data_IF_868657866858
#
_entry.id   IF_868657866858
#
_cell.length_a   1.000
_cell.length_b   1.000
_cell.length_c   1.000
_cell.angle_alpha   90.00
_cell.angle_beta   90.00
_cell.angle_gamma   90.00
#
_symmetry.space_group_name_H-M   'P 1'
#
loop_
_entity.id
_entity.type
_entity.pdbx_description
1 polymer ?
#
# COMPACT_ATOMS: atom_id res chain seq x y z
N UNK A 1 16.50 34.25 51.40
CA UNK A 1 16.06 33.60 49.98
C UNK A 1 15.22 32.46 49.47
N UNK A 2 14.02 32.46 49.16
CA UNK A 2 12.81 31.68 49.74
C UNK A 2 12.66 30.35 48.95
N UNK A 3 12.69 29.41 50.00
CA UNK A 3 12.47 28.14 49.18
C UNK A 3 11.65 28.19 47.90
N UNK A 4 10.58 28.77 48.10
CA UNK A 4 9.51 28.78 47.06
C UNK A 4 10.21 28.76 45.41
N UNK A 5 11.43 29.68 45.76
CA UNK A 5 11.81 30.31 44.28
C UNK A 5 12.65 29.30 43.75
N UNK A 6 13.51 28.48 45.10
CA UNK A 6 14.43 27.27 44.78
C UNK A 6 13.83 25.88 43.87
N UNK A 7 12.66 25.68 44.44
CA UNK A 7 11.37 24.77 43.96
C UNK A 7 11.14 24.95 42.17
N UNK A 8 10.42 26.56 42.24
CA UNK A 8 10.56 27.13 41.15
C UNK A 8 11.68 26.84 40.00
N UNK A 9 12.68 27.31 40.34
CA UNK A 9 13.59 26.64 39.51
C UNK A 9 13.85 25.34 39.35
N UNK A 10 13.77 24.51 39.97
CA UNK A 10 14.03 23.30 39.77
C UNK A 10 13.22 22.58 38.66
N UNK A 11 11.97 23.00 39.26
CA UNK A 11 10.76 22.89 38.15
C UNK A 11 10.68 23.25 36.84
N UNK A 12 11.19 24.26 36.53
CA UNK A 12 11.49 24.52 35.00
C UNK A 12 12.91 23.82 34.55
N UNK A 13 13.76 23.37 35.58
CA UNK A 13 14.97 22.33 35.10
C UNK A 13 14.94 21.42 34.23
N UNK A 14 13.75 20.82 35.51
CA UNK A 14 12.89 19.01 34.83
C UNK A 14 11.73 19.24 33.48
N UNK A 15 11.09 20.31 33.69
CA UNK A 15 9.90 20.98 32.63
C UNK A 15 11.04 21.11 31.07
N UNK A 16 12.25 21.55 31.05
CA UNK A 16 12.99 21.82 29.78
C UNK A 16 13.86 19.98 29.61
N UNK A 17 14.20 19.49 30.68
CA UNK A 17 14.98 18.27 30.14
C UNK A 17 13.93 17.23 29.98
N UNK A 18 12.39 17.63 30.10
CA UNK A 18 11.43 16.56 29.75
C UNK A 18 11.17 16.86 28.22
N UNK A 19 11.15 18.43 27.86
CA UNK A 19 10.85 18.56 26.25
C UNK A 19 12.16 18.05 25.86
N UNK A 20 13.20 18.10 26.37
CA UNK A 20 14.25 18.12 25.02
C UNK A 20 14.58 16.97 24.82
N UNK A 21 14.35 15.60 25.94
CA UNK A 21 14.30 14.02 25.71
C UNK A 21 13.06 13.94 24.77
N UNK A 22 11.77 14.73 24.90
CA UNK A 22 10.50 14.19 23.89
C UNK A 22 10.84 14.70 22.96
N UNK A 23 11.39 15.59 22.37
CA UNK A 23 11.77 16.24 21.16
C UNK A 23 12.66 15.28 20.60
N UNK A 24 13.73 15.34 21.17
CA UNK A 24 14.75 14.19 20.51
C UNK A 24 14.43 12.77 20.04
N UNK A 25 13.42 12.25 20.56
CA UNK A 25 12.78 10.75 20.36
C UNK A 25 11.52 11.20 19.51
N UNK A 26 10.86 12.06 19.37
CA UNK A 26 9.99 12.32 18.19
C UNK A 26 10.90 12.42 16.93
N UNK A 27 11.92 13.27 17.11
CA UNK A 27 12.55 13.42 15.95
C UNK A 27 13.61 12.20 15.70
N UNK A 28 14.05 11.41 16.03
CA UNK A 28 14.70 10.16 16.04
C UNK A 28 13.29 9.35 15.42
N UNK A 29 11.83 9.32 15.82
CA UNK A 29 10.93 8.19 15.11
C UNK A 29 10.94 8.72 13.91
N UNK A 30 10.76 10.63 13.84
CA UNK A 30 10.27 11.04 12.47
C UNK A 30 11.36 10.51 11.44
N UNK A 31 12.81 10.51 11.83
CA UNK A 31 13.41 10.34 10.99
C UNK A 31 13.47 8.90 10.55
N UNK A 32 13.34 7.57 11.56
CA UNK A 32 13.89 6.32 11.26
C UNK A 32 12.10 6.08 10.41
N UNK A 33 11.23 6.84 10.10
CA UNK A 33 10.31 6.47 9.69
C UNK A 33 9.98 7.04 7.89
N UNK A 34 11.13 8.20 7.87
CA UNK A 34 11.50 9.00 7.05
C UNK A 34 12.55 8.27 6.48
N UNK A 35 13.72 7.21 6.78
CA UNK A 35 14.57 6.67 6.25
C UNK A 35 13.60 5.47 5.94
N UNK A 36 12.66 4.72 6.87
CA UNK A 36 12.15 3.65 6.04
C UNK A 36 11.31 3.79 4.95
N UNK A 37 10.28 4.81 5.07
CA UNK A 37 9.94 5.38 4.06
C UNK A 37 10.67 5.36 2.65
N UNK A 38 11.82 5.86 2.51
CA UNK A 38 12.68 6.53 1.42
C UNK A 38 13.05 5.05 1.03
N UNK A 39 13.24 3.95 2.20
CA UNK A 39 14.29 2.65 1.16
C UNK A 39 13.19 1.95 1.00
N UNK A 40 11.64 1.38 1.38
CA UNK A 40 10.53 0.64 0.79
C UNK A 40 10.08 1.79 -0.32
N UNK A 41 10.06 3.23 -0.61
CA UNK A 41 10.17 3.62 -1.81
C UNK A 41 11.22 3.49 -2.83
N UNK A 42 12.40 3.57 -2.68
CA UNK A 42 13.03 3.14 -3.85
C UNK A 42 13.46 1.47 -4.15
N UNK A 43 12.69 0.39 -3.25
CA UNK A 43 12.82 -0.75 -3.53
C UNK A 43 11.49 -0.84 -4.67
N UNK A 44 10.55 -0.35 -3.61
CA UNK A 44 8.97 -0.35 -5.03
C UNK A 44 9.27 0.33 -6.10
N UNK A 45 9.95 1.24 -6.33
CA UNK A 45 10.69 1.87 -7.83
C UNK A 45 11.25 1.49 -8.78
N UNK A 46 12.58 0.28 -7.77
CA UNK A 46 13.44 0.11 -8.45
C UNK A 46 12.42 -1.34 -9.27
N UNK A 47 11.16 -1.78 -8.21
CA UNK A 47 11.04 -2.95 -9.07
C UNK A 47 9.61 -2.65 -9.91
N UNK A 48 9.45 -1.69 -9.98
CA UNK A 48 8.60 -1.00 -11.16
C UNK A 48 9.39 -1.30 -12.38
N UNK A 49 10.55 -0.67 -12.04
CA UNK A 49 11.21 -0.49 -13.59
C UNK A 49 11.66 -1.82 -14.00
N UNK A 50 11.90 -2.94 -13.21
CA UNK A 50 12.44 -4.09 -13.37
C UNK A 50 10.92 -4.63 -14.13
N UNK A 51 9.95 -4.69 -13.51
CA UNK A 51 8.60 -5.01 -14.46
C UNK A 51 8.61 -4.41 -15.60
N UNK A 52 8.51 -3.31 -15.64
CA UNK A 52 8.28 -2.27 -17.01
C UNK A 52 9.32 -3.16 -17.93
N UNK A 53 10.73 -2.79 -17.64
CA UNK A 53 11.85 -3.76 -18.81
C UNK A 53 11.50 -4.92 -18.97
N UNK A 54 10.68 -6.03 -18.01
CA UNK A 54 10.37 -7.71 -18.00
C UNK A 54 8.84 -7.60 -19.10
N UNK A 55 8.31 -6.20 -18.93
CA UNK A 55 7.08 -6.59 -20.11
C UNK A 55 7.68 -5.71 -21.63
N UNK A 56 8.43 -4.82 -21.61
CA UNK A 56 8.97 -4.89 -22.91
C UNK A 56 10.07 -5.67 -23.97
N UNK A 57 11.08 -6.60 -22.95
CA UNK A 57 11.97 -7.47 -23.32
C UNK A 57 11.29 -8.85 -23.64
N UNK A 58 10.19 -8.87 -22.45
CA UNK A 58 9.33 -10.29 -22.39
C UNK A 58 8.12 -11.08 -23.87
N UNK A 59 8.83 -12.06 -23.70
CA UNK A 59 8.49 -12.88 -25.36
C UNK A 59 7.27 -13.38 -24.86
N UNK A 60 6.16 -12.65 -25.82
CA UNK A 60 4.54 -12.51 -25.72
C UNK A 60 4.40 -14.14 -25.00
N UNK A 61 4.83 -15.57 -25.80
CA UNK A 61 4.64 -16.47 -26.04
C UNK A 61 5.02 -17.35 -24.53
N UNK A 62 6.10 -16.90 -23.67
CA UNK A 62 6.39 -17.60 -22.32
C UNK A 62 5.87 -17.22 -21.36
N UNK A 63 5.13 -16.07 -21.44
CA UNK A 63 4.33 -15.60 -20.45
C UNK A 63 2.91 -16.08 -20.44
N UNK A 64 2.23 -16.66 -22.06
CA UNK A 64 0.97 -17.60 -21.88
C UNK A 64 1.20 -18.44 -21.04
N UNK A 65 2.42 -18.96 -21.31
CA UNK A 65 2.86 -20.84 -21.18
C UNK A 65 2.61 -21.06 -19.54
N UNK A 66 2.81 -19.90 -18.98
CA UNK A 66 3.18 -19.94 -17.15
C UNK A 66 1.91 -19.60 -16.54
N UNK A 67 1.29 -19.07 -17.00
CA UNK A 67 -0.15 -18.65 -16.69
C UNK A 67 -1.44 -20.06 -16.84
N UNK A 68 -1.12 -21.08 -17.43
CA UNK A 68 -1.29 -22.47 -17.36
C UNK A 68 -1.32 -23.57 -16.06
N UNK A 69 0.03 -23.35 -15.63
CA UNK A 69 0.39 -24.06 -14.19
C UNK A 69 0.29 -23.39 -12.99
N UNK A 70 -1.19 -23.22 -12.83
CA UNK A 70 -1.36 -22.94 -11.61
C UNK A 70 -2.28 -23.91 -10.54
N UNK A 71 -1.45 -24.98 -10.99
CA UNK A 71 -1.78 -26.13 -9.81
C UNK A 71 -1.80 -26.49 -8.49
N UNK A 72 -2.22 -24.51 -8.10
CA UNK A 72 -2.54 -24.21 -6.50
C UNK A 72 -3.30 -25.12 -6.59
N UNK A 73 -3.57 -25.84 -5.31
CA UNK A 73 -5.05 -26.03 -4.43
C UNK A 73 -5.55 -25.27 -4.41
N UNK A 74 -6.93 -24.78 -4.20
CA UNK A 74 -7.95 -23.69 -4.16
C UNK A 74 -7.68 -23.27 -2.98
N UNK A 75 -7.01 -24.35 -1.56
CA UNK A 75 -6.88 -23.75 -0.33
C UNK A 75 -5.83 -23.13 -0.29
N UNK A 76 -4.59 -23.21 -1.41
CA UNK A 76 -3.40 -22.74 -0.98
C UNK A 76 -2.96 -21.46 -1.40
N UNK A 77 -4.17 -21.05 -2.41
CA UNK A 77 -4.62 -19.88 -2.97
C UNK A 77 -5.44 -19.23 -2.17
N UNK A 78 -6.42 -19.76 -1.79
CA UNK A 78 -7.12 -18.94 -0.63
C UNK A 78 -6.07 -18.26 0.13
N UNK A 79 -4.97 -18.68 0.71
CA UNK A 79 -4.44 -18.52 1.85
C UNK A 79 -3.28 -17.63 1.65
N UNK A 80 -2.56 -17.40 0.70
CA UNK A 80 -2.13 -16.87 -0.30
C UNK A 80 -2.37 -15.17 -0.44
N UNK A 81 -3.98 -15.30 -1.17
CA UNK A 81 -4.59 -14.58 -1.13
C UNK A 81 -5.22 -13.38 0.42
N UNK A 82 -5.59 -14.19 1.44
CA UNK A 82 -6.00 -13.91 2.52
C UNK A 82 -4.56 -13.26 3.42
N UNK A 83 -3.20 -13.44 2.96
CA UNK A 83 -1.91 -13.30 3.59
C UNK A 83 -1.53 -12.21 2.62
N UNK A 84 -1.90 -11.99 1.63
CA UNK A 84 -1.56 -10.75 0.83
C UNK A 84 -2.98 -10.00 1.02
N UNK A 85 -3.62 -9.68 1.53
CA UNK A 85 -4.90 -8.77 1.67
C UNK A 85 -4.75 -8.06 3.50
N UNK A 86 -4.27 -8.77 3.99
CA UNK A 86 -4.37 -8.29 6.04
C UNK A 86 -2.41 -8.05 5.61
N UNK A 87 -1.68 -8.25 5.05
CA UNK A 87 -0.27 -7.55 4.59
C UNK A 87 -0.43 -5.82 3.82
N UNK A 88 -1.46 -5.53 3.58
CA UNK A 88 -1.58 -4.63 3.02
C UNK A 88 -1.94 -3.49 3.81
N UNK A 89 -1.43 -2.88 4.26
CA UNK A 89 -1.29 -1.17 5.63
C UNK A 89 -2.27 -0.57 4.69
N UNK A 90 -2.46 -0.91 3.28
CA UNK A 90 -3.42 0.70 2.73
C UNK A 90 -5.09 0.23 3.50
N UNK A 91 -5.42 -1.27 3.17
CA UNK A 91 -6.61 -1.56 3.15
C UNK A 91 -7.01 -1.48 5.14
N UNK A 92 -5.58 -1.91 5.78
CA UNK A 92 -6.07 -1.09 7.33
C UNK A 92 -6.33 0.38 7.49
N UNK A 93 -5.25 1.00 6.87
CA UNK A 93 -5.60 2.20 7.73
C UNK A 93 -7.03 3.44 6.75
N UNK A 94 -7.34 2.21 5.80
CA UNK A 94 -8.72 3.00 5.14
C UNK A 94 -9.81 2.93 6.33
N UNK A 95 -9.81 1.35 6.24
CA UNK A 95 -11.13 0.61 7.31
C UNK A 95 -11.00 1.19 8.48
N UNK A 96 -9.54 1.14 9.28
CA UNK A 96 -9.78 2.71 10.42
C UNK A 96 -10.05 3.90 10.42
N UNK A 97 -9.71 4.47 9.05
CA UNK A 97 -10.37 6.05 8.92
C UNK A 97 -11.67 6.05 8.28
N UNK A 98 -12.18 5.32 7.65
CA UNK A 98 -13.35 5.50 6.92
C UNK A 98 -14.40 4.59 7.82
N UNK A 99 -14.25 3.88 8.46
CA UNK A 99 -15.29 2.43 8.84
C UNK A 99 -16.16 3.16 10.50
N UNK A 100 -15.08 4.11 11.57
CA UNK A 100 -15.85 4.70 12.30
C UNK A 100 -17.01 5.85 11.80
N UNK A 101 -16.37 6.40 10.55
CA UNK A 101 -17.58 7.51 10.18
C UNK A 101 -18.86 6.75 9.79
N UNK A 102 -19.43 5.56 9.93
CA UNK A 102 -20.58 5.11 8.86
C UNK A 102 -21.02 4.34 10.64
N UNK A 103 -20.58 4.61 11.51
CA UNK A 103 -20.90 3.94 12.81
C UNK A 103 -21.82 4.72 13.21
N UNK A 104 -23.28 4.36 13.90
CA UNK A 104 -24.01 5.30 15.34
C UNK A 104 -23.06 4.68 16.22
N UNK A 105 -22.74 5.65 17.41
CA UNK A 105 -22.15 4.99 18.64
C UNK A 105 -23.04 4.62 19.71
N UNK A 106 -24.64 4.67 19.61
CA UNK A 106 -25.29 4.84 20.30
C UNK A 106 -26.22 2.85 20.35
N UNK A 107 -25.62 2.56 19.28
CA UNK A 107 -26.43 1.00 18.87
C UNK A 107 -25.08 0.21 18.55
N UNK A 108 -25.81 -1.34 18.03
CA UNK A 108 -24.95 -2.27 18.70
C UNK A 108 -23.44 -2.09 17.82
N UNK A 109 -22.54 -1.83 17.90
CA UNK A 109 -21.52 -1.41 16.89
C UNK A 109 -20.84 -3.10 16.72
N UNK A 110 -21.20 -3.85 16.67
CA UNK A 110 -20.63 -5.13 16.24
C UNK A 110 -21.14 -5.81 15.63
N UNK A 111 -22.57 -5.32 15.93
CA UNK A 111 -23.39 -5.81 13.75
C UNK A 111 -23.44 -4.68 13.35
N UNK A 112 -22.96 -3.88 13.43
CA UNK A 112 -22.60 -2.37 12.28
C UNK A 112 -21.85 -3.24 11.65
N UNK A 113 -20.67 -2.96 12.44
CA UNK A 113 -19.64 -3.68 11.52
C UNK A 113 -19.31 -4.93 10.70
N UNK A 114 -19.95 -5.76 10.99
CA UNK A 114 -20.64 -7.11 10.61
C UNK A 114 -21.41 -6.72 9.38
N UNK A 115 -22.03 -5.76 9.16
CA UNK A 115 -23.21 -5.55 7.96
C UNK A 115 -21.76 -4.93 7.16
N UNK A 116 -21.51 -3.74 7.60
CA UNK A 116 -20.35 -3.00 7.00
C UNK A 116 -19.59 -4.02 6.35
N UNK A 117 -18.62 -4.67 7.06
CA UNK A 117 -17.91 -5.40 6.22
C UNK A 117 -18.39 -6.99 5.06
N UNK A 118 -19.60 -7.44 5.36
CA UNK A 118 -20.65 -7.54 4.43
C UNK A 118 -20.93 -6.94 3.08
N UNK A 119 -21.25 -5.83 3.40
CA UNK A 119 -21.31 -5.02 1.94
C UNK A 119 -20.05 -4.56 1.41
N UNK A 120 -19.07 -4.43 1.85
CA UNK A 120 -17.94 -4.17 1.69
C UNK A 120 -17.06 -5.27 0.62
N UNK A 121 -17.33 -6.65 1.21
CA UNK A 121 -17.08 -8.37 0.87
C UNK A 121 -17.62 -7.69 -0.35
N UNK A 122 -19.12 -7.97 -0.63
CA UNK A 122 -20.32 -8.23 -1.64
C UNK A 122 -19.39 -7.31 -2.55
N UNK A 123 -19.53 -6.00 -2.74
CA UNK A 123 -18.83 -5.09 -3.69
C UNK A 123 -17.76 -5.54 -4.42
N UNK A 124 -16.27 -5.86 -3.46
CA UNK A 124 -15.36 -6.21 -3.66
C UNK A 124 -15.80 -7.37 -4.81
N UNK A 125 -16.19 -8.77 -4.48
CA UNK A 125 -16.31 -9.82 -4.91
C UNK A 125 -17.17 -9.43 -6.46
N UNK A 126 -18.16 -8.67 -6.55
CA UNK A 126 -18.83 -7.83 -7.57
C UNK A 126 -17.50 -7.49 -8.06
N UNK A 127 -17.07 -6.43 -7.85
CA UNK A 127 -15.75 -5.90 -8.79
C UNK A 127 -14.90 -7.21 -9.56
N UNK A 128 -14.15 -7.86 -8.61
CA UNK A 128 -13.64 -8.94 -8.93
C UNK A 128 -14.51 -9.70 -9.99
N UNK A 129 -15.88 -10.21 -10.19
CA UNK A 129 -16.45 -10.54 -11.28
C UNK A 129 -16.42 -9.66 -12.39
N UNK A 130 -16.40 -8.61 -12.16
CA UNK A 130 -16.65 -7.74 -13.23
C UNK A 130 -15.50 -7.73 -13.77
N UNK A 131 -13.66 -7.36 -13.06
CA UNK A 131 -12.84 -7.11 -14.04
C UNK A 131 -12.43 -9.20 -14.17
N UNK A 132 -12.91 -10.13 -13.52
CA UNK A 132 -12.72 -11.64 -14.14
C UNK A 132 -13.33 -11.65 -15.97
N UNK A 133 -14.57 -11.39 -15.86
CA UNK A 133 -15.11 -11.57 -16.99
C UNK A 133 -15.02 -10.55 -18.40
N UNK A 134 -13.92 -9.21 -17.20
CA UNK A 134 -13.72 -8.33 -19.25
C UNK A 134 -12.28 -9.03 -19.55
N UNK A 135 -11.46 -9.78 -18.39
CA UNK A 135 -10.33 -10.04 -18.73
C UNK A 135 -10.22 -10.97 -19.79
N UNK A 136 -11.80 -12.12 -19.81
CA UNK A 136 -12.00 -13.10 -20.58
C UNK A 136 -12.36 -12.87 -21.69
N UNK A 137 -12.81 -11.68 -22.10
CA UNK A 137 -13.30 -10.59 -23.34
C UNK A 137 -11.87 -10.30 -24.51
N UNK A 138 -10.98 -10.06 -22.74
CA UNK A 138 -9.86 -8.83 -23.81
C UNK A 138 -9.11 -10.05 -23.83
N UNK A 139 -8.54 -11.36 -23.14
CA UNK A 139 -7.98 -12.35 -23.65
C UNK A 139 -8.23 -13.01 -25.46
N UNK A 140 -9.16 -12.53 -25.75
CA UNK A 140 -9.61 -13.14 -27.24
C UNK A 140 -9.36 -11.95 -28.04
N UNK A 141 -9.55 -10.57 -27.43
CA UNK A 141 -8.79 -9.64 -28.23
C UNK A 141 -7.20 -9.44 -28.77
N UNK A 142 -6.51 -9.80 -27.36
CA UNK A 142 -5.33 -10.24 -27.24
C UNK A 142 -4.78 -11.75 -27.51
N UNK A 143 -5.49 -12.41 -28.53
CA UNK A 143 -5.29 -13.33 -28.88
C UNK A 143 -3.61 -13.10 -30.05
N UNK A 144 -4.00 -12.40 -30.61
CA UNK A 144 -2.60 -12.07 -31.53
C UNK A 144 -1.26 -11.32 -31.28
N UNK A 145 -0.30 -11.96 -31.58
CA UNK A 145 1.07 -11.67 -30.74
C UNK A 145 1.23 -9.84 -31.05
N UNK A 146 0.93 -9.18 -31.99
CA UNK A 146 1.08 -7.92 -32.10
C UNK A 146 0.06 -7.18 -30.65
N UNK A 147 -1.37 -7.70 -30.42
CA UNK A 147 -1.98 -6.90 -29.93
C UNK A 147 -1.70 -7.13 -27.84
N UNK A 148 -1.10 -8.27 -28.27
CA UNK A 148 -0.05 -8.81 -27.04
C UNK A 148 1.08 -7.62 -26.61
N UNK A 149 2.00 -7.48 -27.87
CA UNK A 149 3.02 -7.04 -27.75
C UNK A 149 2.63 -5.14 -27.63
N UNK A 150 1.68 -4.49 -27.91
CA UNK A 150 1.01 -3.71 -27.70
C UNK A 150 1.05 -3.12 -26.23
N UNK A 151 -0.36 -4.41 -25.80
CA UNK A 151 -0.78 -4.61 -24.35
C UNK A 151 0.39 -4.20 -23.76
N UNK A 152 1.41 -4.91 -23.72
CA UNK A 152 2.50 -5.16 -22.51
C UNK A 152 3.74 -3.79 -22.94
N UNK A 153 4.03 -3.54 -23.73
CA UNK A 153 4.40 -2.20 -24.01
C UNK A 153 3.84 -0.93 -22.93
N UNK A 154 2.43 -0.71 -23.49
CA UNK A 154 1.36 0.06 -22.77
C UNK A 154 1.59 -0.29 -21.25
N UNK A 155 1.59 -1.17 -20.58
CA UNK A 155 1.43 -1.62 -19.39
C UNK A 155 2.62 -1.26 -18.41
N UNK A 156 4.05 -2.11 -19.84
CA UNK A 156 5.20 -1.41 -19.69
C UNK A 156 5.67 0.02 -19.07
N UNK A 157 5.12 0.61 -20.01
CA UNK A 157 5.19 2.18 -20.17
C UNK A 157 4.52 2.85 -18.86
N UNK A 158 3.36 2.42 -18.56
CA UNK A 158 2.62 2.76 -17.04
C UNK A 158 3.69 2.40 -16.07
N UNK A 159 3.99 1.40 -15.72
CA UNK A 159 4.67 0.73 -14.66
C UNK A 159 5.80 1.84 -14.52
N UNK A 160 6.88 1.83 -15.89
CA UNK A 160 7.82 2.56 -15.78
C UNK A 160 7.77 4.33 -15.41
N UNK A 161 6.80 4.53 -16.32
CA UNK A 161 6.70 5.84 -15.52
C UNK A 161 5.81 6.23 -14.28
N UNK A 162 5.25 5.15 -13.34
CA UNK A 162 5.18 4.91 -12.38
C UNK A 162 5.96 5.01 -11.41
N UNK A 163 7.19 3.68 -11.46
CA UNK A 163 8.62 3.76 -10.56
C UNK A 163 9.28 5.17 -10.88
N UNK A 164 9.23 5.87 -12.39
CA UNK A 164 10.00 7.40 -12.25
C UNK A 164 9.34 8.49 -12.00
N UNK A 165 8.05 8.32 -11.46
CA UNK A 165 7.25 9.51 -10.86
C UNK A 165 7.51 9.24 -9.20
N UNK A 166 7.61 7.82 -8.61
CA UNK A 166 7.89 7.53 -7.75
C UNK A 166 8.95 8.18 -7.08
N UNK A 167 10.27 7.97 -7.99
CA UNK A 167 11.77 8.96 -8.48
C UNK A 167 11.61 10.14 -7.73
N UNK A 168 10.87 10.83 -8.53
CA UNK A 168 10.83 12.23 -9.04
C UNK A 168 9.95 12.82 -8.04
N UNK A 169 9.21 12.09 -7.07
CA UNK A 169 7.99 12.62 -6.00
C UNK A 169 9.08 12.83 -4.85
N UNK A 170 10.23 11.88 -4.63
CA UNK A 170 11.18 12.64 -3.45
C UNK A 170 11.82 13.73 -3.16
N UNK A 171 12.39 14.40 -4.59
CA UNK A 171 12.84 15.87 -4.46
C UNK A 171 11.71 16.55 -3.89
N UNK A 172 10.18 16.98 -3.87
CA UNK A 172 9.81 17.98 -3.22
C UNK A 172 9.29 17.17 -1.95
N UNK A 173 9.64 16.12 -1.34
CA UNK A 173 9.64 15.85 0.57
C UNK A 173 10.98 16.24 1.18
N UNK A 174 12.21 16.32 -0.12
CA UNK A 174 13.70 16.50 0.59
C UNK A 174 14.09 18.16 0.78
N UNK A 175 12.92 19.09 -0.08
CA UNK A 175 13.18 20.41 0.03
C UNK A 175 12.12 21.56 0.61
N UNK A 176 11.52 20.76 1.56
CA UNK A 176 10.83 20.78 2.78
C UNK A 176 11.02 20.67 4.30
#
# INVERSE_FOLDING_TARGET
MSLAHKNRLRKIRYERSYIALTSAGLTAVILASKTIFIIIKLLGAAYLIYLAYKLWVGDVSAMAQKGGESEGRIPTLMRREFLLAIGNPKAILIFTAFLPQFVVPDEDVLTQFIILGAIFLALEWVAIAIYAYLGLHLQRWLAGAKAKKIFNQVCGSLLGGAGLSLLVAGHAVSAL
#
